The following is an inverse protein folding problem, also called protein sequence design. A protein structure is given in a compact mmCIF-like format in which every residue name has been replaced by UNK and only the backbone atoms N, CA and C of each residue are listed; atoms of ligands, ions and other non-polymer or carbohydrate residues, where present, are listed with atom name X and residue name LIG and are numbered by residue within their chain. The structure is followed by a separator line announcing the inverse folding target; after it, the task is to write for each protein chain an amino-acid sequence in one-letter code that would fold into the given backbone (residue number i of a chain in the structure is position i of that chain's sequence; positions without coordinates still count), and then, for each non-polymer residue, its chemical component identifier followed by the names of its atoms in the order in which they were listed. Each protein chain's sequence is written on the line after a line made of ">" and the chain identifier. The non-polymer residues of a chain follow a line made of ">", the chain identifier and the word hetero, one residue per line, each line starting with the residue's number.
data_IF_716322448363
#
_entry.id   IF_716322448363
#
_cell.length_a   1.000
_cell.length_b   1.000
_cell.length_c   1.000
_cell.angle_alpha   90.00
_cell.angle_beta   90.00
_cell.angle_gamma   90.00
#
_symmetry.space_group_name_H-M   'P 1'
#
loop_
_entity.id
_entity.type
_entity.pdbx_description
1 polymer ?
#
# COMPACT_ATOMS: atom_id res chain seq x y z
N UNK A 1 2.38 47.59 6.30
CA UNK A 1 1.90 46.04 4.74
C UNK A 1 3.34 45.65 4.20
N UNK A 2 4.72 46.07 4.09
CA UNK A 2 5.11 45.51 3.40
C UNK A 2 5.83 44.23 4.49
N UNK A 3 6.08 44.64 5.88
CA UNK A 3 6.23 44.32 6.59
C UNK A 3 5.45 42.59 7.09
N UNK A 4 4.02 42.82 6.86
CA UNK A 4 3.58 41.39 6.75
C UNK A 4 3.58 40.67 5.92
N UNK A 5 4.14 41.09 4.52
CA UNK A 5 4.16 40.47 3.57
C UNK A 5 5.96 39.43 3.69
N UNK A 6 6.67 40.37 4.55
CA UNK A 6 8.05 39.87 4.22
C UNK A 6 7.55 38.74 5.60
N UNK A 7 7.05 38.59 6.36
CA UNK A 7 7.03 37.87 7.67
C UNK A 7 6.16 36.82 7.34
N UNK A 8 5.15 37.38 6.23
CA UNK A 8 4.34 35.88 5.87
C UNK A 8 5.39 34.56 4.65
N UNK A 9 6.48 35.33 3.89
CA UNK A 9 6.63 35.08 3.35
C UNK A 9 7.55 33.93 3.75
N UNK A 10 8.73 34.42 4.81
CA UNK A 10 9.50 33.87 5.86
C UNK A 10 9.26 32.17 6.09
N UNK A 11 7.62 32.73 6.93
CA UNK A 11 6.79 31.66 7.49
C UNK A 11 6.42 30.14 6.27
N UNK A 12 6.18 30.84 4.89
CA UNK A 12 5.74 30.11 4.40
C UNK A 12 6.93 29.54 3.35
N UNK A 13 8.42 29.69 3.78
CA UNK A 13 9.42 29.42 3.35
C UNK A 13 10.02 28.23 4.03
N UNK A 14 9.91 28.48 5.56
CA UNK A 14 10.05 27.63 6.62
C UNK A 14 9.14 26.45 6.58
N UNK A 15 7.49 26.47 6.70
CA UNK A 15 6.54 24.96 6.08
C UNK A 15 7.01 24.40 4.85
N UNK A 16 7.35 25.21 4.00
CA UNK A 16 8.02 24.37 2.89
C UNK A 16 9.15 23.40 3.11
N UNK A 17 10.18 24.37 3.44
CA UNK A 17 11.70 23.17 4.17
C UNK A 17 11.22 22.36 5.21
N UNK A 18 10.34 22.35 5.77
CA UNK A 18 10.04 21.51 6.62
C UNK A 18 9.16 20.11 6.88
N UNK A 19 7.66 20.47 5.60
CA UNK A 19 7.58 19.82 4.50
C UNK A 19 8.67 18.69 3.88
N UNK A 20 9.31 19.23 3.45
CA UNK A 20 10.09 18.73 2.61
C UNK A 20 11.27 18.33 2.89
N UNK A 21 11.63 18.21 4.38
CA UNK A 21 12.71 17.83 5.03
C UNK A 21 14.20 16.79 4.66
N UNK A 22 13.19 15.40 4.32
CA UNK A 22 13.69 14.25 3.88
C UNK A 22 14.30 14.28 2.58
N UNK A 23 13.85 15.34 1.48
CA UNK A 23 13.82 15.73 0.61
C UNK A 23 15.19 16.60 -0.01
N UNK A 24 14.81 17.64 1.14
CA UNK A 24 16.14 18.42 0.43
C UNK A 24 17.37 18.48 1.74
N UNK A 25 17.33 18.02 2.72
CA UNK A 25 18.52 17.36 3.32
C UNK A 25 18.81 15.73 3.93
N UNK A 26 18.83 14.88 3.20
CA UNK A 26 18.67 13.61 2.77
C UNK A 26 19.24 13.47 1.18
N UNK A 27 20.11 12.75 1.25
CA UNK A 27 20.87 12.24 -0.29
C UNK A 27 20.34 11.35 -0.48
N UNK A 28 19.68 11.33 -1.40
CA UNK A 28 18.27 10.23 -2.36
C UNK A 28 17.21 10.13 -1.81
N UNK A 29 16.87 11.37 -0.84
CA UNK A 29 15.84 11.96 -0.43
C UNK A 29 14.50 11.92 -1.76
N UNK A 30 13.73 10.60 -1.49
CA UNK A 30 12.17 11.30 -2.14
C UNK A 30 10.63 10.99 -1.58
N UNK A 31 9.86 11.37 -2.11
CA UNK A 31 8.91 11.12 -1.59
C UNK A 31 8.66 9.36 -1.18
N UNK A 32 7.66 9.11 -0.25
CA UNK A 32 7.48 8.19 -0.03
C UNK A 32 6.47 7.32 -0.88
N UNK A 33 6.20 6.11 -1.56
CA UNK A 33 5.22 5.71 -2.09
C UNK A 33 4.20 5.59 -1.33
N UNK A 34 3.05 6.40 -2.28
CA UNK A 34 1.75 6.41 -1.78
C UNK A 34 0.82 5.41 -1.89
N UNK A 35 1.50 4.65 -2.97
CA UNK A 35 0.64 3.42 -3.86
C UNK A 35 0.88 2.27 -3.08
N UNK A 36 -0.10 1.86 -2.35
CA UNK A 36 -0.37 0.42 -1.69
C UNK A 36 0.73 -0.75 -1.80
N UNK A 37 0.42 -0.56 -3.39
CA UNK A 37 1.11 -2.09 -3.90
C UNK A 37 3.05 -1.83 -4.41
N UNK A 38 3.58 -0.50 -4.00
CA UNK A 38 4.83 -0.07 -4.29
C UNK A 38 5.43 0.54 -2.88
N UNK A 39 4.77 -0.12 -2.18
CA UNK A 39 4.83 0.68 -0.58
C UNK A 39 5.20 -0.63 0.20
N UNK A 40 6.96 -0.37 0.09
CA UNK A 40 7.49 -1.71 1.05
C UNK A 40 6.78 -1.73 2.18
N UNK A 41 6.99 -0.85 3.22
CA UNK A 41 6.54 -1.00 4.46
C UNK A 41 5.07 -1.37 4.42
N UNK A 42 4.17 -1.29 3.55
CA UNK A 42 2.79 -1.80 3.49
C UNK A 42 2.96 -3.45 3.05
N UNK A 43 3.51 -3.88 2.00
CA UNK A 43 4.11 -5.31 1.66
C UNK A 43 4.59 -6.29 3.16
N UNK A 44 5.73 -5.38 3.59
CA UNK A 44 5.81 -6.39 4.70
C UNK A 44 5.09 -6.62 5.69
N UNK A 45 3.94 -5.61 5.96
CA UNK A 45 2.68 -6.11 6.60
C UNK A 45 1.50 -6.52 6.20
N UNK A 46 1.90 -7.07 5.27
CA UNK A 46 1.21 -8.26 4.22
C UNK A 46 -0.25 -7.08 4.11
N UNK A 47 -0.12 -6.09 3.75
CA UNK A 47 -1.49 -5.34 3.42
C UNK A 47 -1.43 -4.95 1.94
N UNK A 48 -2.25 -5.92 1.22
CA UNK A 48 -2.33 -5.84 -0.33
C UNK A 48 -3.69 -4.67 -0.40
N UNK A 49 -3.82 -4.56 -2.00
CA UNK A 49 -4.79 -3.53 -2.12
C UNK A 49 -6.15 -4.26 -2.29
N UNK A 50 -7.42 -3.82 -2.27
CA UNK A 50 -8.61 -4.19 -1.68
C UNK A 50 -8.89 -5.50 -3.24
N UNK A 51 -8.83 -5.04 -4.24
CA UNK A 51 -8.73 -5.27 -5.57
C UNK A 51 -7.85 -7.44 -5.48
N UNK A 52 -6.93 -6.54 -5.29
CA UNK A 52 -5.86 -8.43 -5.00
C UNK A 52 -6.38 -9.16 -3.95
N UNK A 53 -6.78 -8.81 -2.69
CA UNK A 53 -7.84 -9.38 -1.59
C UNK A 53 -8.55 -9.80 -2.43
N UNK A 54 -9.61 -9.51 -2.68
CA UNK A 54 -10.99 -9.31 -3.70
C UNK A 54 -10.58 -11.05 -4.81
N UNK A 55 -9.09 -11.11 -5.51
CA UNK A 55 -8.85 -12.12 -6.85
C UNK A 55 -8.50 -12.87 -5.56
N UNK A 56 -7.78 -13.08 -4.78
CA UNK A 56 -7.14 -14.05 -3.48
C UNK A 56 -8.03 -14.38 -3.22
N UNK A 57 -8.89 -14.13 -2.71
CA UNK A 57 -9.88 -15.00 -1.91
C UNK A 57 -11.26 -15.70 -2.97
N UNK A 58 -11.35 -15.08 -3.90
CA UNK A 58 -12.29 -15.89 -5.15
C UNK A 58 -11.57 -17.46 -5.81
N UNK A 59 -9.69 -16.71 -5.96
CA UNK A 59 -9.15 -18.27 -6.46
C UNK A 59 -9.03 -19.55 -5.39
N UNK A 60 -8.67 -18.76 -4.09
CA UNK A 60 -8.98 -19.26 -2.64
C UNK A 60 -10.51 -20.29 -3.19
N UNK A 61 -11.52 -19.92 -2.96
CA UNK A 61 -12.69 -20.52 -2.61
C UNK A 61 -12.61 -21.69 -4.24
N UNK A 62 -12.37 -21.23 -5.60
CA UNK A 62 -12.70 -21.73 -6.48
C UNK A 62 -11.75 -23.20 -6.15
N UNK A 63 -10.83 -23.04 -5.72
CA UNK A 63 -9.92 -24.36 -5.41
C UNK A 63 -9.72 -25.11 -4.03
N UNK A 64 -10.99 -24.96 -3.02
CA UNK A 64 -11.12 -25.18 -1.95
C UNK A 64 -12.35 -26.01 -2.69
N UNK A 65 -13.32 -26.04 -3.60
CA UNK A 65 -14.72 -26.42 -4.45
C UNK A 65 -13.94 -27.50 -4.93
N UNK A 66 -12.94 -27.22 -5.77
CA UNK A 66 -12.34 -28.22 -6.74
C UNK A 66 -11.76 -29.40 -5.88
N UNK A 67 -11.26 -29.34 -4.49
CA UNK A 67 -10.19 -30.31 -3.54
C UNK A 67 -11.58 -30.75 -2.91
N UNK A 68 -12.70 -30.18 -2.71
CA UNK A 68 -13.98 -30.81 -2.30
C UNK A 68 -14.83 -32.02 -3.30
N UNK A 69 -14.79 -31.09 -4.30
CA UNK A 69 -15.01 -32.59 -5.49
C UNK A 69 -14.60 -33.56 -5.48
N UNK A 70 -13.26 -33.59 -5.66
CA UNK A 70 -12.03 -34.47 -6.04
C UNK A 70 -12.24 -35.38 -4.68
N UNK A 71 -12.83 -34.93 -3.21
CA UNK A 71 -12.23 -35.86 -2.25
C UNK A 71 -13.75 -36.52 -2.50
N UNK A 72 -15.07 -35.92 -2.58
CA UNK A 72 -16.23 -36.64 -2.90
C UNK A 72 -16.62 -37.85 -3.72
N UNK A 73 -15.40 -37.33 -4.91
CA UNK A 73 -15.40 -38.69 -6.51
C UNK A 73 -14.60 -39.60 -5.70
N UNK A 74 -13.92 -39.74 -4.93
CA UNK A 74 -12.88 -40.30 -4.35
C UNK A 74 -13.96 -41.64 -3.04
N UNK A 75 -14.20 -40.78 -2.77
CA UNK A 75 -15.51 -41.73 -1.46
C UNK A 75 -15.80 -42.24 -2.46
N UNK A 76 -16.74 -41.79 -3.81
CA UNK A 76 -17.76 -42.62 -4.27
C UNK A 76 -17.04 -43.67 -4.79
N UNK A 77 -15.94 -43.29 -5.01
CA UNK A 77 -15.04 -44.64 -5.83
C UNK A 77 -14.47 -45.81 -4.94
N UNK A 78 -14.61 -45.54 -3.47
CA UNK A 78 -14.17 -46.82 -2.93
C UNK A 78 -15.16 -47.73 -2.01
N UNK A 79 -16.36 -46.82 -2.53
CA UNK A 79 -18.03 -47.93 -1.57
C UNK A 79 -18.09 -48.78 -3.00
#
# INVERSE_FOLDING_TARGET
>A
MIQAFIVSAVLLMIGILLFGIRVFFIKNGEFPNIHIGGNKALKDRGIACATSQDRDAQKNRASLNEKASEMMNDMIKTV
#
